data_IF_454512509246
#
_entry.id   IF_454512509246
#
_cell.length_a   1.000
_cell.length_b   1.000
_cell.length_c   1.000
_cell.angle_alpha   90.00
_cell.angle_beta   90.00
_cell.angle_gamma   90.00
#
_symmetry.space_group_name_H-M   'P 1'
#
loop_
_entity.id
_entity.type
_entity.pdbx_description
1 polymer ?
#
# COMPACT_ATOMS: atom_id res chain seq x y z
N UNK A 1 8.57 19.06 1.24
CA UNK A 1 7.75 18.72 1.74
C UNK A 1 6.50 17.81 1.10
N UNK A 2 6.15 17.79 0.38
CA UNK A 2 5.19 17.58 -0.97
C UNK A 2 5.84 16.38 -1.02
N UNK A 3 6.87 15.77 -1.49
CA UNK A 3 7.17 14.03 -1.61
C UNK A 3 6.54 13.17 -0.32
N UNK A 4 7.03 13.78 0.96
CA UNK A 4 6.83 13.28 1.97
C UNK A 4 5.13 13.27 2.66
N UNK A 5 4.40 13.82 2.00
CA UNK A 5 2.79 14.04 1.88
C UNK A 5 2.37 13.03 1.10
N UNK A 6 2.72 12.83 -0.33
CA UNK A 6 2.31 11.84 -1.14
C UNK A 6 2.95 10.21 -1.05
N UNK A 7 3.83 10.07 -0.25
CA UNK A 7 4.34 8.82 0.42
C UNK A 7 3.40 8.53 1.72
N UNK A 8 3.44 9.15 2.41
CA UNK A 8 2.44 8.90 3.59
C UNK A 8 0.70 8.58 3.14
N UNK A 9 0.30 9.29 2.38
CA UNK A 9 -1.20 8.92 1.50
C UNK A 9 -0.97 7.40 1.09
N UNK A 10 -0.16 7.16 0.58
CA UNK A 10 0.47 5.90 -0.26
C UNK A 10 0.39 4.80 0.50
N UNK A 11 1.29 4.59 1.63
CA UNK A 11 1.48 4.32 3.17
C UNK A 11 -0.06 4.01 3.62
N UNK A 12 -0.66 5.02 4.09
CA UNK A 12 -1.90 5.07 4.58
C UNK A 12 -3.21 4.42 3.48
N UNK A 13 -3.09 4.16 2.64
CA UNK A 13 -4.15 3.89 1.66
C UNK A 13 -3.49 2.15 1.42
N UNK A 14 -2.46 2.10 1.41
CA UNK A 14 -1.88 0.22 1.86
C UNK A 14 -2.48 -0.11 2.78
N UNK A 15 -2.46 0.64 3.78
CA UNK A 15 -2.64 -0.06 5.09
C UNK A 15 -4.13 -0.16 5.87
N UNK A 16 -4.73 0.39 5.09
CA UNK A 16 -6.52 0.51 4.92
C UNK A 16 -6.59 -0.55 4.53
N UNK A 17 -6.37 -0.69 3.03
CA UNK A 17 -6.42 -2.15 2.40
C UNK A 17 -5.84 -3.75 3.09
N UNK A 18 -4.79 -3.67 3.37
CA UNK A 18 -4.64 -4.49 4.70
C UNK A 18 -5.36 -5.23 5.52
N UNK A 19 -6.21 -3.66 6.74
CA UNK A 19 -6.99 -4.31 7.14
C UNK A 19 -8.27 -4.65 6.60
N UNK A 20 -8.56 -4.05 5.69
CA UNK A 20 -9.87 -4.54 5.07
C UNK A 20 -9.90 -5.99 4.62
N UNK A 21 -8.52 -6.36 3.84
CA UNK A 21 -8.92 -7.57 3.41
C UNK A 21 -8.39 -8.37 4.31
N UNK A 22 -7.88 -8.10 5.45
CA UNK A 22 -7.98 -9.22 6.83
C UNK A 22 -9.51 -9.09 7.26
N UNK A 23 -10.24 -8.30 7.31
CA UNK A 23 -11.26 -8.25 8.03
C UNK A 23 -12.28 -9.23 6.95
N UNK A 24 -11.78 -9.45 5.60
CA UNK A 24 -12.35 -10.10 4.82
C UNK A 24 -11.73 -11.38 4.53
N UNK A 25 -10.86 -11.56 5.10
CA UNK A 25 -9.51 -13.07 5.06
C UNK A 25 -10.77 -14.41 5.04
N UNK A 26 -11.50 -14.10 5.74
CA UNK A 26 -12.78 -15.45 5.33
C UNK A 26 -13.62 -15.98 4.07
N UNK A 27 -13.78 -14.55 3.62
CA UNK A 27 -14.30 -14.89 2.31
C UNK A 27 -12.85 -15.09 1.51
N UNK A 28 -13.38 -15.63 0.28
CA UNK A 28 -12.39 -16.26 -0.59
C UNK A 28 -11.37 -15.31 -1.19
N UNK A 29 -11.78 -13.57 -1.13
CA UNK A 29 -11.42 -12.52 -1.85
C UNK A 29 -10.37 -11.52 -0.81
N UNK A 30 -10.41 -12.42 0.44
CA UNK A 30 -10.06 -11.57 0.96
C UNK A 30 -7.86 -11.48 1.45
N UNK A 31 -7.85 -12.36 0.97
CA UNK A 31 -6.17 -12.66 0.61
C UNK A 31 -5.87 -12.11 -0.81
N UNK A 32 -6.83 -12.00 -1.82
CA UNK A 32 -6.57 -11.12 -2.64
C UNK A 32 -6.45 -9.48 -2.28
N UNK A 33 -7.43 -8.76 -1.68
CA UNK A 33 -6.83 -7.37 -1.11
C UNK A 33 -5.68 -7.45 -0.43
N UNK A 34 -5.42 -8.40 0.87
CA UNK A 34 -4.14 -8.33 1.37
C UNK A 34 -3.16 -8.23 0.36
N UNK A 35 -3.08 -9.57 -0.20
CA UNK A 35 -2.07 -9.18 -1.34
C UNK A 35 -2.05 -7.98 -2.56
N UNK A 36 -3.02 -6.96 -2.55
CA UNK A 36 -3.03 -5.33 -3.12
C UNK A 36 -2.22 -4.93 -2.39
N UNK A 37 -2.86 -5.12 -1.02
CA UNK A 37 -2.03 -4.15 -0.03
C UNK A 37 -0.78 -4.09 0.19
N UNK A 38 -0.10 -5.37 0.16
CA UNK A 38 0.73 -5.76 0.36
C UNK A 38 1.66 -4.92 -0.68
N UNK A 39 1.00 -4.99 -2.54
CA UNK A 39 1.63 -4.61 -3.50
C UNK A 39 1.68 -3.30 -3.36
N UNK A 40 0.42 -2.73 -2.60
CA UNK A 40 0.70 -1.41 -2.50
C UNK A 40 1.83 -0.76 -1.73
N UNK A 41 2.16 -1.59 -0.66
CA UNK A 41 3.18 -0.94 0.26
C UNK A 41 4.43 -0.98 -0.33
N UNK A 42 4.57 -1.90 -1.53
CA UNK A 42 6.06 -1.95 -2.00
C UNK A 42 5.96 -1.56 -3.46
N UNK A 43 4.73 -0.34 -3.86
CA UNK A 43 4.66 0.76 -4.85
C UNK A 43 4.98 2.07 -3.98
N UNK A 44 5.06 2.00 -2.55
CA UNK A 44 6.14 3.24 -1.83
C UNK A 44 6.97 2.83 -1.81
N UNK A 45 7.89 1.90 -1.80
CA UNK A 45 9.25 1.85 -2.03
C UNK A 45 9.91 1.74 -3.56
N UNK A 46 9.09 1.45 -4.22
CA UNK A 46 9.34 2.09 -5.45
C UNK A 46 9.63 3.20 -6.07
N UNK A 47 8.40 4.40 -5.48
CA UNK A 47 8.18 5.74 -5.64
C UNK A 47 9.23 6.23 -4.46
N UNK A 48 9.79 5.64 -3.95
CA UNK A 48 10.83 6.59 -3.20
C UNK A 48 12.06 6.15 -4.02
N UNK A 49 12.33 5.18 -4.37
CA UNK A 49 13.49 5.15 -5.37
C UNK A 49 13.22 5.91 -6.33
N UNK A 50 12.21 6.00 -7.35
CA UNK A 50 11.85 7.19 -8.56
C UNK A 50 12.46 7.94 -8.22
N UNK A 51 11.67 8.87 -7.24
CA UNK A 51 11.78 10.10 -6.58
C UNK A 51 14.02 10.53 -6.45
N UNK A 52 14.26 9.61 -5.66
CA UNK A 52 15.88 9.23 -5.57
C UNK A 52 16.75 9.29 -6.80
N UNK A 53 16.63 8.73 -7.75
CA UNK A 53 16.99 8.55 -8.53
C UNK A 53 16.59 9.46 -10.12
N UNK A 54 15.45 10.18 -9.81
CA UNK A 54 15.32 11.51 -10.77
C UNK A 54 15.54 12.17 -10.55
#
# INVERSE_FOLDING_TARGET
MQHIDWLIILIGTGFVLLGFGYNFRDRGWGVGMIAAGMLTMFSTVAFKIYITFN
#
